data_IF_935940723241
#
_entry.id   IF_935940723241
#
_cell.length_a   1.000
_cell.length_b   1.000
_cell.length_c   1.000
_cell.angle_alpha   90.00
_cell.angle_beta   90.00
_cell.angle_gamma   90.00
#
_symmetry.space_group_name_H-M   'P 1'
#
loop_
_entity.id
_entity.type
_entity.pdbx_description
1 polymer ?
#
# COMPACT_ATOMS: atom_id res chain seq x y z
N UNK A 1 -24.98 -3.34 27.41
CA UNK A 1 -24.69 -4.31 27.61
C UNK A 1 -24.09 -4.90 26.39
N UNK A 2 -25.18 -4.76 25.00
CA UNK A 2 -24.06 -5.07 23.66
C UNK A 2 -23.14 -3.77 23.25
N UNK A 3 -23.14 -2.46 24.32
CA UNK A 3 -22.11 -1.74 23.74
C UNK A 3 -20.54 -2.14 24.63
N UNK A 4 -20.78 -3.51 25.45
CA UNK A 4 -19.81 -3.69 26.28
C UNK A 4 -18.58 -4.25 25.57
N UNK A 5 -19.70 -5.38 24.57
CA UNK A 5 -18.97 -6.28 24.22
C UNK A 5 -18.56 -5.90 22.76
N UNK A 6 -19.37 -5.00 22.24
CA UNK A 6 -18.65 -4.23 21.08
C UNK A 6 -18.00 -3.30 21.41
N UNK A 7 -17.73 -2.91 22.47
CA UNK A 7 -16.37 -2.22 22.81
C UNK A 7 -15.43 -2.93 22.58
N UNK A 8 -15.38 -3.43 23.17
CA UNK A 8 -14.53 -4.61 23.36
C UNK A 8 -13.88 -5.64 22.14
N UNK A 9 -15.32 -6.03 21.12
CA UNK A 9 -15.04 -6.47 20.34
C UNK A 9 -13.70 -5.73 18.62
N UNK A 10 -14.41 -3.93 19.15
CA UNK A 10 -13.71 -3.12 18.38
C UNK A 10 -12.32 -3.17 18.52
N UNK A 11 -12.00 -2.96 20.43
CA UNK A 11 -11.02 -2.80 20.95
C UNK A 11 -9.44 -4.04 19.87
N UNK A 12 -10.26 -5.46 20.21
CA UNK A 12 -9.78 -6.76 19.83
C UNK A 12 -9.41 -6.53 18.23
N UNK A 13 -10.67 -6.14 17.06
CA UNK A 13 -10.41 -5.83 15.70
C UNK A 13 -9.52 -5.01 15.78
N UNK A 14 -9.88 -3.58 16.33
CA UNK A 14 -8.92 -2.57 16.12
C UNK A 14 -6.99 -2.95 16.59
N UNK A 15 -6.88 -3.71 17.74
CA UNK A 15 -5.33 -4.52 17.70
C UNK A 15 -4.83 -5.70 17.04
N UNK A 16 -6.20 -6.17 16.30
CA UNK A 16 -6.28 -7.65 15.21
C UNK A 16 -5.78 -7.33 14.13
N UNK A 17 -6.44 -6.00 14.42
CA UNK A 17 -6.33 -5.25 12.52
C UNK A 17 -5.37 -4.32 12.24
N UNK A 18 -5.06 -4.12 13.64
CA UNK A 18 -3.36 -3.11 13.56
C UNK A 18 -2.64 -3.66 12.13
N UNK A 19 -2.44 -2.76 11.21
CA UNK A 19 -1.80 -3.40 9.94
C UNK A 19 -0.65 -4.55 10.12
N UNK A 20 -1.09 -5.59 10.63
CA UNK A 20 -0.25 -7.17 10.45
C UNK A 20 -0.58 -7.82 9.62
N UNK A 21 -1.77 -7.63 8.67
CA UNK A 21 -2.68 -8.36 7.66
C UNK A 21 -2.44 -7.69 6.45
N UNK A 22 -1.89 -8.26 5.41
CA UNK A 22 -1.98 -7.99 4.47
C UNK A 22 -3.28 -7.75 3.51
N UNK A 23 -3.76 -6.86 3.44
CA UNK A 23 -5.24 -6.93 2.98
C UNK A 23 -5.42 -5.57 1.82
N UNK A 24 -6.20 -5.89 1.10
CA UNK A 24 -6.20 -4.78 -0.12
C UNK A 24 -6.44 -3.14 0.38
N UNK A 25 -5.59 -2.54 0.02
CA UNK A 25 -5.77 -0.98 0.30
C UNK A 25 -4.23 -0.89 1.24
N UNK A 26 -3.93 -1.70 2.03
CA UNK A 26 -2.65 -1.54 2.37
C UNK A 26 -1.56 -1.29 1.65
N UNK A 27 -0.82 -0.67 1.63
CA UNK A 27 0.65 0.03 1.67
C UNK A 27 1.73 -1.08 2.02
N UNK A 28 2.16 -1.18 1.21
CA UNK A 28 3.54 -2.43 1.01
C UNK A 28 4.51 -2.30 0.13
N UNK A 29 5.52 -2.86 0.79
CA UNK A 29 6.91 -3.16 -0.14
C UNK A 29 7.09 -4.27 -0.80
N UNK A 30 6.90 -4.37 -2.43
CA UNK A 30 7.46 -5.87 -2.60
C UNK A 30 8.69 -5.57 -2.68
N UNK A 31 9.49 -6.98 -2.58
CA UNK A 31 10.72 -7.00 -2.84
C UNK A 31 10.46 -8.28 -3.65
N UNK A 32 11.09 -8.04 -4.98
CA UNK A 32 11.08 -8.82 -6.30
C UNK A 32 12.54 -9.77 -6.38
N UNK A 33 12.32 -11.02 -7.27
CA UNK A 33 13.61 -11.40 -7.55
C UNK A 33 13.55 -11.99 -9.40
N UNK A 34 14.59 -11.65 -9.91
CA UNK A 34 14.74 -11.40 -11.22
C UNK A 34 14.08 -10.82 -11.80
N UNK A 35 14.72 -9.99 -11.89
CA UNK A 35 15.67 -9.35 -11.67
C UNK A 35 15.23 -8.49 -9.66
N UNK A 36 16.39 -8.22 -9.32
CA UNK A 36 15.61 -7.39 -7.98
C UNK A 36 14.98 -6.19 -7.99
N UNK A 37 14.16 -6.17 -7.57
CA UNK A 37 13.59 -4.47 -7.87
C UNK A 37 12.52 -4.75 -6.01
N UNK A 38 12.63 -2.98 -5.77
CA UNK A 38 11.89 -3.10 -4.79
C UNK A 38 10.29 -1.63 -5.47
N UNK A 39 9.07 -3.01 -5.07
CA UNK A 39 8.30 -1.76 -5.64
C UNK A 39 7.64 -1.33 -4.23
N UNK A 40 7.14 0.07 -4.02
CA UNK A 40 6.52 0.59 -3.10
C UNK A 40 5.28 0.98 -3.55
N UNK A 41 3.94 0.19 -2.90
CA UNK A 41 2.58 1.00 -3.52
C UNK A 41 1.67 0.42 -2.55
N UNK A 42 0.21 0.29 -2.79
CA UNK A 42 -0.86 0.22 -2.64
C UNK A 42 -1.92 -1.18 -3.01
N UNK A 43 -2.25 -2.48 -2.27
CA UNK A 43 -2.02 -3.53 -3.05
C UNK A 43 -3.64 -3.43 -3.04
N UNK A 44 -4.03 -4.07 -4.19
CA UNK A 44 -5.47 -4.41 -5.08
C UNK A 44 -5.77 -5.26 -4.96
N UNK A 45 -4.68 -6.19 -5.04
CA UNK A 45 -5.27 -7.58 -5.12
C UNK A 45 -4.04 -8.51 -4.75
N UNK A 46 -4.54 -9.86 -4.39
CA UNK A 46 -3.45 -10.72 -4.38
C UNK A 46 -3.85 -12.15 -4.28
N UNK A 47 -3.77 -12.75 -5.04
CA UNK A 47 -4.28 -14.23 -4.98
C UNK A 47 -2.65 -15.25 -5.30
N UNK A 48 -3.09 -16.38 -5.53
CA UNK A 48 -2.18 -17.80 -5.81
C UNK A 48 -1.28 -17.38 -7.40
N UNK A 49 -1.80 -16.65 -8.07
CA UNK A 49 -1.44 -16.09 -9.70
C UNK A 49 0.04 -15.28 -9.37
N UNK A 50 -0.48 -13.90 -8.48
CA UNK A 50 0.11 -12.57 -8.64
C UNK A 50 0.11 -11.53 -7.51
N UNK A 51 0.34 -10.57 -7.41
CA UNK A 51 -0.37 -9.55 -6.79
C UNK A 51 -0.35 -8.35 -7.60
N UNK A 52 -1.22 -7.79 -7.93
CA UNK A 52 -2.06 -6.15 -8.65
C UNK A 52 -1.40 -5.17 -7.15
N UNK A 53 -0.70 -4.45 -7.92
CA UNK A 53 -0.54 -3.24 -7.08
C UNK A 53 -0.81 -2.13 -7.58
N UNK A 54 -0.92 -0.70 -7.40
CA UNK A 54 -0.95 0.66 -7.59
C UNK A 54 0.57 1.53 -6.54
N UNK A 55 1.66 1.12 -7.69
CA UNK A 55 3.02 2.08 -7.19
C UNK A 55 3.94 2.67 -8.20
N UNK A 56 5.09 2.22 -6.88
CA UNK A 56 6.40 2.75 -8.19
C UNK A 56 7.40 2.41 -7.12
N UNK A 57 8.07 2.44 -8.63
CA UNK A 57 9.65 1.90 -7.51
C UNK A 57 10.26 2.62 -6.83
N UNK A 58 10.84 2.22 -5.51
CA UNK A 58 11.24 2.58 -4.47
C UNK A 58 12.06 3.29 -4.44
N UNK A 59 13.15 3.88 -5.38
CA UNK A 59 14.23 4.67 -5.78
C UNK A 59 13.56 6.09 -6.10
N UNK A 60 11.96 5.97 -6.55
CA UNK A 60 11.47 7.12 -7.68
C UNK A 60 10.50 7.45 -6.60
N UNK A 61 9.91 6.98 -5.19
CA UNK A 61 8.81 7.52 -4.57
C UNK A 61 9.41 8.95 -4.10
N UNK A 62 10.61 9.52 -3.44
CA UNK A 62 10.80 10.85 -2.97
C UNK A 62 10.68 11.70 -4.24
N UNK A 63 10.79 11.43 -5.29
CA UNK A 63 10.12 12.32 -6.60
C UNK A 63 8.97 12.28 -6.75
N UNK A 64 8.09 11.39 -6.32
CA UNK A 64 6.60 11.45 -6.72
C UNK A 64 6.36 11.92 -5.93
N UNK A 65 6.66 11.79 -4.49
CA UNK A 65 6.19 12.93 -3.48
C UNK A 65 6.41 14.09 -3.96
N UNK A 66 7.89 14.47 -4.34
CA UNK A 66 7.89 16.16 -4.58
C UNK A 66 6.44 16.42 -5.82
N UNK A 67 6.40 15.55 -6.70
CA UNK A 67 5.25 16.22 -7.60
C UNK A 67 4.06 16.10 -7.27
N UNK A 68 3.92 15.54 -6.46
CA UNK A 68 2.41 15.71 -5.56
C UNK A 68 2.47 17.40 -4.99
N UNK A 69 3.71 17.22 -3.97
CA UNK A 69 3.48 18.15 -3.01
C UNK A 69 3.15 19.27 -4.08
N UNK A 70 4.35 19.50 -5.15
CA UNK A 70 4.42 20.81 -5.81
C UNK A 70 3.27 21.19 -7.35
N UNK A 71 2.48 20.03 -7.27
CA UNK A 71 0.87 19.90 -7.73
C UNK A 71 1.51 19.96 -9.53
N UNK A 72 3.31 19.24 -9.47
CA UNK A 72 3.70 19.27 -11.15
C UNK A 72 2.89 18.02 -11.93
N UNK A 73 2.78 16.95 -11.60
CA UNK A 73 1.95 16.21 -12.17
C UNK A 73 2.83 15.37 -13.11
N UNK A 74 4.50 15.58 -12.70
CA UNK A 74 5.38 15.11 -13.43
C UNK A 74 5.72 13.58 -13.46
N UNK A 75 4.92 12.75 -12.40
CA UNK A 75 5.64 11.46 -12.27
C UNK A 75 3.90 10.68 -11.65
N UNK A 76 3.50 9.95 -12.44
CA UNK A 76 2.25 9.46 -11.75
C UNK A 76 2.85 7.83 -11.29
N UNK A 77 1.61 7.08 -10.76
CA UNK A 77 1.73 5.62 -10.30
C UNK A 77 1.37 5.04 -11.12
N UNK A 78 1.85 3.68 -11.15
CA UNK A 78 1.46 2.82 -12.24
C UNK A 78 0.72 1.56 -11.29
N UNK A 79 0.03 1.05 -12.33
CA UNK A 79 -1.01 -0.29 -11.74
C UNK A 79 -0.48 -1.37 -12.37
N UNK A 80 0.12 -2.53 -11.80
CA UNK A 80 0.79 -3.40 -12.48
C UNK A 80 0.33 -5.13 -11.47
N UNK A 81 0.56 -5.66 -12.62
CA UNK A 81 0.46 -7.39 -12.12
C UNK A 81 1.59 -7.57 -11.70
N UNK A 82 2.44 -8.55 -10.65
CA UNK A 82 3.92 -9.11 -10.79
C UNK A 82 3.42 -10.65 -10.08
N UNK A 83 4.02 -11.05 -11.16
CA UNK A 83 3.54 -12.94 -11.37
C UNK A 83 3.91 -13.34 -9.85
N UNK A 84 3.64 -14.24 -9.40
CA UNK A 84 3.82 -14.70 -7.90
C UNK A 84 5.61 -14.88 -7.76
N UNK A 85 5.49 -15.81 -9.06
CA UNK A 85 7.07 -16.67 -8.81
C UNK A 85 8.48 -15.28 -8.96
N UNK A 86 8.16 -13.83 -9.19
CA UNK A 86 8.77 -12.29 -9.13
C UNK A 86 8.77 -12.52 -7.90
N UNK A 87 7.99 -12.80 -6.53
CA UNK A 87 7.93 -12.16 -5.46
C UNK A 87 8.62 -13.09 -4.50
N UNK A 88 9.67 -12.19 -3.26
CA UNK A 88 10.31 -12.56 -2.93
C UNK A 88 9.88 -12.29 -1.52
N UNK A 89 9.06 -11.56 -1.29
CA UNK A 89 8.43 -11.04 -0.04
C UNK A 89 7.70 -9.66 -0.14
N UNK A 90 6.53 -9.90 0.82
CA UNK A 90 5.26 -8.64 1.09
C UNK A 90 5.91 -8.07 1.63
N UNK A 91 6.10 -6.88 2.50
CA UNK A 91 6.18 -6.40 3.85
C UNK A 91 5.32 -4.79 3.74
N UNK A 92 4.37 -4.41 4.71
CA UNK A 92 3.76 -3.92 4.99
C UNK A 92 4.80 -2.24 5.30
N UNK A 93 4.35 -1.72 5.00
CA UNK A 93 4.73 -0.12 4.96
C UNK A 93 4.34 0.39 6.22
N UNK A 94 5.42 0.14 7.56
CA UNK A 94 4.89 0.36 8.58
C UNK A 94 6.09 1.50 9.29
N UNK A 95 5.61 2.08 10.14
CA UNK A 95 6.54 3.18 11.06
C UNK A 95 7.08 1.95 12.56
N UNK A 96 8.75 2.41 12.34
CA UNK A 96 9.51 1.69 13.30
C UNK A 96 10.12 2.34 13.86
N UNK A 97 10.02 2.92 15.04
CA UNK A 97 10.68 3.66 16.45
C UNK A 97 10.76 4.78 15.62
N UNK A 98 11.84 5.83 15.20
CA UNK A 98 12.16 6.97 14.46
C UNK A 98 12.03 6.79 13.06
N UNK A 99 12.17 5.14 12.44
CA UNK A 99 12.17 5.38 11.16
C UNK A 99 10.74 5.61 10.43
N UNK A 100 10.08 6.29 9.88
CA UNK A 100 8.93 6.72 9.14
C UNK A 100 8.56 5.86 8.40
N UNK A 101 7.38 5.49 7.93
CA UNK A 101 6.73 4.35 7.20
C UNK A 101 6.57 5.37 5.66
N UNK A 102 6.89 5.00 4.46
CA UNK A 102 6.35 5.29 3.15
C UNK A 102 5.18 6.64 3.66
N UNK A 103 4.40 6.00 3.71
CA UNK A 103 2.59 6.60 3.58
C UNK A 103 2.81 7.63 4.76
N UNK A 104 3.33 7.34 5.84
CA UNK A 104 3.61 8.69 7.08
C UNK A 104 4.58 9.83 6.42
N UNK A 105 5.51 9.63 5.46
CA UNK A 105 6.52 10.56 4.80
C UNK A 105 5.71 11.00 3.90
N UNK A 106 4.76 10.61 3.34
CA UNK A 106 4.23 10.75 2.05
C UNK A 106 2.97 12.19 3.13
N UNK A 107 2.32 11.98 4.06
CA UNK A 107 1.93 12.29 4.84
C UNK A 107 1.92 14.07 5.10
N UNK A 108 2.84 13.43 5.62
CA UNK A 108 3.73 15.06 6.73
C UNK A 108 4.01 15.78 5.27
N UNK A 109 4.49 15.44 4.12
CA UNK A 109 5.14 16.39 3.27
C UNK A 109 3.54 17.04 1.98
N UNK A 110 2.86 16.20 2.11
CA UNK A 110 1.43 16.32 1.18
C UNK A 110 0.76 17.03 1.88
N UNK A 111 0.26 16.34 3.00
CA UNK A 111 -0.75 16.85 4.02
C UNK A 111 -2.10 16.06 3.57
N UNK A 112 -1.67 15.33 2.56
CA UNK A 112 -3.13 14.22 2.49
C UNK A 112 -2.71 12.83 2.93
N UNK A 113 -3.43 11.96 2.71
CA UNK A 113 -3.01 10.88 2.97
C UNK A 113 -2.87 10.17 1.06
N UNK A 114 -2.19 8.96 1.14
CA UNK A 114 -1.92 7.85 0.32
C UNK A 114 -3.45 7.90 -0.84
N UNK A 115 -4.03 7.02 -0.48
CA UNK A 115 -5.67 6.52 -0.05
C UNK A 115 -6.01 7.97 -0.70
N UNK A 116 -6.18 8.79 -0.26
CA UNK A 116 -6.95 10.11 -0.66
C UNK A 116 -6.13 10.62 -1.95
N UNK A 117 -5.14 10.85 -2.00
CA UNK A 117 -4.58 10.85 -3.57
C UNK A 117 -4.64 9.86 -4.42
N UNK A 118 -4.49 8.84 -4.17
CA UNK A 118 -4.56 7.71 -5.11
C UNK A 118 -6.39 7.40 -5.46
N UNK A 119 -6.30 8.14 -7.09
CA UNK A 119 -8.03 7.70 -7.72
C UNK A 119 -8.03 5.90 -7.29
N UNK A 120 -8.37 5.06 -6.66
CA UNK A 120 -8.15 4.03 -7.13
C UNK A 120 -9.77 3.39 -7.09
N UNK A 121 -10.16 2.07 -8.06
CA UNK A 121 -11.15 1.22 -8.73
C UNK A 121 -11.48 1.21 -7.50
N UNK A 122 -13.10 0.97 -7.85
CA UNK A 122 -13.70 0.38 -6.16
C UNK A 122 -13.55 -1.40 -6.76
N UNK A 123 -13.22 -1.84 -5.29
CA UNK A 123 -13.13 -3.37 -5.01
C UNK A 123 -13.98 -4.10 -6.36
N UNK A 124 -15.19 -3.98 -6.18
CA UNK A 124 -15.75 -4.53 -7.54
C UNK A 124 -15.49 -4.36 -8.93
N UNK A 125 -15.01 -3.35 -9.03
CA UNK A 125 -13.94 -3.03 -10.47
C UNK A 125 -12.80 -4.26 -10.67
N UNK A 126 -12.20 -4.67 -9.91
CA UNK A 126 -10.54 -4.91 -9.82
C UNK A 126 -11.03 -6.70 -10.71
N UNK A 127 -11.54 -6.98 -11.39
CA UNK A 127 -11.80 -8.08 -12.40
C UNK A 127 -10.55 -8.45 -13.20
N UNK A 128 -9.96 -9.69 -12.80
CA UNK A 128 -9.02 -10.27 -13.94
C UNK A 128 -9.69 -11.69 -13.95
N UNK A 129 -10.34 -11.35 -15.27
CA UNK A 129 -10.48 -12.55 -16.00
C UNK A 129 -9.63 -13.46 -16.49
N UNK A 130 -9.51 -14.21 -15.31
CA UNK A 130 -8.71 -15.83 -16.17
C UNK A 130 -9.33 -16.74 -17.23
#
# INVERSE_FOLDING_TARGET
>A
MQDFASAVARVLLLWWNVPKNLTTRSAVILSLQNPREKIWGVLLSINSFGITVRGIDINSFQDWVRSVANHTESMSLSTMFVPMMRVEKVTLDETFGMYKSFSEQFFERVGRSVLEVMDLPDEDDIHFSY
#
